data_IF_626426265870
#
_entry.id   IF_626426265870
#
_cell.length_a   1.000
_cell.length_b   1.000
_cell.length_c   1.000
_cell.angle_alpha   90.00
_cell.angle_beta   90.00
_cell.angle_gamma   90.00
#
_symmetry.space_group_name_H-M   'P 1'
#
loop_
_entity.id
_entity.type
_entity.pdbx_description
1 polymer ?
#
# COMPACT_ATOMS: atom_id res chain seq x y z
N UNK A 1 2.28 2.51 -12.32
CA UNK A 1 3.19 2.50 -10.91
C UNK A 1 2.41 3.50 -9.79
N UNK A 2 2.86 2.58 -8.92
CA UNK A 2 2.32 2.72 -7.33
C UNK A 2 3.47 2.45 -6.12
N UNK A 3 2.76 3.63 -5.31
CA UNK A 3 3.62 2.92 -4.19
C UNK A 3 3.04 3.55 -3.08
N UNK A 4 3.05 2.79 -2.12
CA UNK A 4 2.85 2.83 -0.54
C UNK A 4 3.87 3.13 0.40
N UNK A 5 3.85 3.98 1.24
CA UNK A 5 4.18 4.84 2.12
C UNK A 5 3.85 4.33 3.41
N UNK A 6 4.20 3.71 4.84
CA UNK A 6 3.59 3.25 5.56
C UNK A 6 4.35 3.90 7.42
N UNK A 7 3.59 4.63 8.04
CA UNK A 7 4.46 5.34 8.87
C UNK A 7 3.42 5.16 10.35
N UNK A 8 4.15 4.64 11.55
CA UNK A 8 3.27 5.00 12.54
C UNK A 8 2.41 6.15 13.05
N UNK A 9 1.50 6.61 12.92
CA UNK A 9 0.50 7.04 13.50
C UNK A 9 1.06 8.32 15.45
N UNK A 10 1.24 7.29 16.02
CA UNK A 10 2.16 7.71 17.07
C UNK A 10 3.16 8.71 17.29
N UNK A 11 4.14 8.83 16.08
CA UNK A 11 5.65 9.07 15.71
C UNK A 11 5.33 10.19 14.58
N UNK A 12 4.99 9.66 13.39
CA UNK A 12 5.29 10.00 12.11
C UNK A 12 6.32 9.40 11.91
N UNK A 13 7.18 8.43 11.96
CA UNK A 13 8.25 7.85 11.67
C UNK A 13 7.96 6.39 10.86
N UNK A 14 8.72 6.27 9.94
CA UNK A 14 8.52 5.20 8.74
C UNK A 14 8.11 4.05 9.72
N UNK A 15 7.47 3.23 9.13
CA UNK A 15 7.11 1.46 9.07
C UNK A 15 7.73 0.89 8.47
N UNK A 16 8.93 0.07 8.81
CA UNK A 16 9.84 -0.55 8.01
C UNK A 16 9.34 -2.26 8.31
N UNK A 17 9.38 -3.21 7.26
CA UNK A 17 9.16 -4.66 7.03
C UNK A 17 7.60 -4.64 7.14
N UNK A 18 6.86 -3.65 6.89
CA UNK A 18 5.51 -3.63 6.79
C UNK A 18 5.01 -4.66 5.56
N UNK A 19 3.97 -5.71 5.35
CA UNK A 19 3.45 -6.68 4.12
C UNK A 19 2.69 -5.42 3.69
N UNK A 20 2.84 -5.03 2.43
CA UNK A 20 1.70 -4.55 1.84
C UNK A 20 1.23 -5.10 0.50
N UNK A 21 -0.06 -5.16 0.37
CA UNK A 21 -0.63 -5.63 -0.79
C UNK A 21 -1.91 -4.89 -1.54
N UNK A 22 -1.88 -4.37 -2.77
CA UNK A 22 -3.04 -4.03 -3.30
C UNK A 22 -4.15 -4.91 -4.05
N UNK A 23 -5.41 -5.06 -3.48
CA UNK A 23 -6.87 -5.33 -3.90
C UNK A 23 -7.54 -4.43 -4.81
N UNK A 24 -7.22 -4.51 -6.41
CA UNK A 24 -7.94 -3.51 -7.07
C UNK A 24 -9.57 -4.03 -7.15
N UNK A 25 -10.11 -3.09 -8.00
CA UNK A 25 -11.38 -3.50 -8.47
C UNK A 25 -11.72 -3.62 -9.56
N UNK A 26 -12.46 -4.57 -10.14
CA UNK A 26 -12.24 -4.82 -11.80
C UNK A 26 -12.26 -6.22 -12.10
N UNK A 27 -12.78 -7.27 -12.71
CA UNK A 27 -13.36 -8.19 -13.00
C UNK A 27 -12.10 -9.04 -13.37
N UNK A 28 -10.51 -8.66 -13.57
CA UNK A 28 -9.55 -9.36 -14.23
C UNK A 28 -8.51 -8.43 -13.26
N UNK A 29 -8.12 -7.25 -12.35
CA UNK A 29 -7.28 -6.82 -11.83
C UNK A 29 -6.87 -7.88 -10.25
N UNK A 30 -7.39 -8.12 -9.80
CA UNK A 30 -6.82 -8.88 -8.90
C UNK A 30 -6.10 -8.50 -7.72
N UNK A 31 -5.40 -9.39 -6.99
CA UNK A 31 -4.20 -8.80 -6.30
C UNK A 31 -2.98 -8.18 -6.78
N UNK A 32 -2.43 -6.95 -6.26
CA UNK A 32 -0.68 -7.21 -6.74
C UNK A 32 0.21 -7.89 -5.97
N UNK A 33 1.37 -8.13 -6.18
CA UNK A 33 2.35 -8.89 -5.55
C UNK A 33 2.26 -8.01 -4.37
N UNK A 34 3.19 -9.22 -3.38
CA UNK A 34 3.10 -8.60 -2.05
C UNK A 34 4.58 -7.67 -2.08
N UNK A 35 4.64 -6.63 -1.53
CA UNK A 35 6.11 -6.02 -1.17
C UNK A 35 5.93 -5.39 0.85
N UNK A 36 7.26 -5.76 0.69
CA UNK A 36 7.17 -5.00 1.95
C UNK A 36 8.54 -3.52 2.03
N UNK A 37 8.06 -3.14 3.47
CA UNK A 37 8.19 -1.53 3.32
C UNK A 37 9.98 -1.67 3.80
N UNK A 38 10.73 -0.35 2.86
CA UNK A 38 11.85 -0.67 3.77
C UNK A 38 12.00 0.13 4.40
N UNK A 39 13.30 0.78 4.44
CA UNK A 39 13.61 1.42 6.16
C UNK A 39 13.06 2.58 5.76
N UNK A 40 12.94 3.96 4.51
CA UNK A 40 12.02 4.99 4.44
C UNK A 40 10.43 4.17 4.92
N UNK A 41 10.01 3.19 4.79
CA UNK A 41 8.64 2.86 5.32
C UNK A 41 7.56 2.84 4.06
N UNK A 42 8.81 2.61 2.72
CA UNK A 42 7.94 2.68 1.28
C UNK A 42 7.88 1.22 0.62
N UNK A 43 7.19 0.72 0.15
CA UNK A 43 6.63 -0.19 -0.76
C UNK A 43 6.27 0.03 -2.40
N UNK A 44 6.74 -0.29 -3.40
CA UNK A 44 6.64 0.29 -4.90
C UNK A 44 6.20 -1.22 -5.53
N UNK A 45 5.03 -0.63 -6.39
CA UNK A 45 4.31 -1.70 -7.32
C UNK A 45 4.52 -1.37 -8.69
N UNK A 46 4.85 -2.03 -9.57
CA UNK A 46 4.31 -1.56 -11.24
C UNK A 46 2.99 -2.30 -11.21
N UNK A 47 2.43 -1.44 -10.79
CA UNK A 47 0.94 -1.54 -11.34
C UNK A 47 0.26 -0.44 -11.97
N UNK A 48 -0.71 -0.07 -12.74
CA UNK A 48 -1.34 0.98 -12.98
C UNK A 48 -2.35 1.41 -11.73
N UNK A 49 -3.12 2.63 -11.89
CA UNK A 49 -3.57 3.20 -11.12
C UNK A 49 -5.24 2.89 -11.42
N UNK A 50 -6.24 2.65 -10.22
CA UNK A 50 -7.32 2.18 -9.74
C UNK A 50 -7.81 1.91 -8.46
N UNK A 51 -9.29 1.98 -8.48
CA UNK A 51 -9.75 1.63 -7.15
C UNK A 51 -9.78 0.27 -6.91
N UNK A 52 -9.37 0.60 -5.29
CA UNK A 52 -8.36 -0.46 -4.67
C UNK A 52 -8.58 -0.27 -3.41
N UNK A 53 -8.18 -1.19 -2.59
CA UNK A 53 -8.19 -1.27 -1.12
C UNK A 53 -6.26 -1.98 -0.73
N UNK A 54 -5.95 -1.25 -0.07
CA UNK A 54 -4.32 -1.51 0.42
C UNK A 54 -4.44 -1.84 1.69
N UNK A 55 -3.61 -3.15 1.64
CA UNK A 55 -3.98 -4.30 2.78
C UNK A 55 -2.36 -3.99 3.75
N UNK A 56 -2.26 -3.58 4.85
CA UNK A 56 -1.15 -3.67 5.68
C UNK A 56 -0.96 -4.76 6.64
N UNK A 57 -0.07 -6.05 6.27
CA UNK A 57 -0.40 -7.52 7.21
C UNK A 57 -1.43 -7.95 7.34
N UNK A 58 -1.84 -7.50 6.13
CA UNK A 58 -3.53 -8.41 5.47
C UNK A 58 -4.57 -7.48 6.36
N UNK A 59 -4.23 -6.72 7.01
CA UNK A 59 -5.87 -5.69 7.46
C UNK A 59 -6.11 -4.37 6.57
N UNK A 60 -6.96 -4.03 5.86
CA UNK A 60 -7.50 -3.27 4.95
C UNK A 60 -6.99 -1.80 5.87
N UNK A 61 -6.49 -0.76 5.32
CA UNK A 61 -6.37 0.08 6.27
C UNK A 61 -6.68 1.61 5.20
N UNK A 62 -6.87 1.27 3.83
CA UNK A 62 -7.19 2.09 2.75
C UNK A 62 -8.53 1.35 1.51
N UNK A 63 -9.02 2.43 1.62
CA UNK A 63 -10.37 2.17 0.26
C UNK A 63 -10.58 2.94 -0.45
N UNK A 64 -10.29 3.26 -2.12
CA UNK A 64 -10.24 4.13 -3.08
C UNK A 64 -9.43 3.88 -4.17
N UNK A 65 -9.62 5.04 -4.82
CA UNK A 65 -8.62 5.14 -5.83
C UNK A 65 -6.92 5.52 -5.84
N UNK A 66 -6.35 4.43 -6.06
CA UNK A 66 -4.94 4.17 -5.63
C UNK A 66 -4.26 4.33 -6.99
N UNK A 67 -3.02 5.58 -6.84
CA UNK A 67 -2.26 6.04 -7.40
C UNK A 67 -1.29 7.19 -6.79
N UNK A 68 0.09 7.16 -7.88
CA UNK A 68 0.94 8.06 -7.06
C UNK A 68 1.37 7.79 -6.46
N UNK A 69 1.69 8.34 -5.26
CA UNK A 69 2.39 7.70 -3.64
C UNK A 69 0.81 7.93 -2.50
N UNK A 70 0.35 6.59 -1.57
CA UNK A 70 -0.23 6.64 -0.75
C UNK A 70 0.31 6.85 0.73
N UNK A 71 0.16 6.87 1.48
CA UNK A 71 0.58 7.50 2.87
C UNK A 71 -0.58 6.95 3.58
N UNK A 72 0.14 5.57 4.50
CA UNK A 72 -0.91 4.88 5.07
C UNK A 72 -0.56 5.39 6.39
N UNK A 73 -1.23 5.43 8.23
CA UNK A 73 -1.01 5.30 9.25
C UNK A 73 -0.93 4.40 9.68
N UNK A 74 -0.67 3.74 10.40
CA UNK A 74 -0.48 2.23 10.90
C UNK A 74 -0.29 2.97 12.24
#
# INVERSE_FOLDING_TARGET
MVSVKVAYLSTGKPAKNQKVSIGFSGLFRGFSETAYTNYDGEAHFDNDPGDGIIYINGNPLFKGFVAGMKVIYI
#
